data_IF_807864935346
#
_entry.id   IF_807864935346
#
_cell.length_a   1.000
_cell.length_b   1.000
_cell.length_c   1.000
_cell.angle_alpha   90.00
_cell.angle_beta   90.00
_cell.angle_gamma   90.00
#
_symmetry.space_group_name_H-M   'P 1'
#
loop_
_entity.id
_entity.type
_entity.pdbx_description
1 polymer ?
#
# COMPACT_ATOMS: atom_id res chain seq x y z
N UNK A 1 12.13 -16.14 16.44
CA UNK A 1 10.45 -15.74 16.00
C UNK A 1 9.27 -16.36 17.39
N UNK A 2 8.69 -15.09 17.82
CA UNK A 2 7.28 -15.33 18.52
C UNK A 2 6.36 -16.32 17.95
N UNK A 3 5.80 -16.85 18.66
CA UNK A 3 4.35 -17.59 18.15
C UNK A 3 3.46 -16.81 18.56
N UNK A 4 2.75 -16.18 17.50
CA UNK A 4 1.58 -15.09 17.52
C UNK A 4 0.72 -15.35 16.35
N UNK A 5 -0.55 -15.20 17.13
CA UNK A 5 -1.76 -15.68 15.88
C UNK A 5 -2.37 -13.96 15.51
N UNK A 6 -2.60 -14.47 14.40
CA UNK A 6 -3.40 -13.43 13.53
C UNK A 6 -4.20 -12.49 14.29
N UNK A 7 -3.95 -10.88 13.85
CA UNK A 7 -4.84 -9.98 14.93
C UNK A 7 -5.62 -9.60 13.64
N UNK A 8 -6.98 -9.60 13.56
CA UNK A 8 -7.91 -9.33 12.56
C UNK A 8 -7.75 -7.67 12.22
N UNK A 9 -8.32 -7.90 10.94
CA UNK A 9 -8.46 -6.17 11.08
C UNK A 9 -10.20 -5.98 10.74
N UNK A 10 -10.78 -4.87 10.27
CA UNK A 10 -12.01 -4.71 10.70
C UNK A 10 -13.18 -4.24 9.12
N UNK A 11 -13.85 -4.22 9.12
CA UNK A 11 -15.16 -4.24 7.99
C UNK A 11 -16.17 -3.28 8.57
N UNK A 12 -16.15 -1.98 7.51
CA UNK A 12 -17.62 -1.30 7.38
C UNK A 12 -17.71 -0.73 5.97
N UNK A 13 -19.05 0.14 5.77
CA UNK A 13 -19.51 -0.02 4.48
C UNK A 13 -18.68 0.44 3.68
N UNK A 14 -17.64 1.41 3.53
CA UNK A 14 -16.67 1.73 3.25
C UNK A 14 -15.60 0.55 2.24
N UNK A 15 -15.54 -0.49 3.12
CA UNK A 15 -14.48 -1.08 2.97
C UNK A 15 -13.62 -1.88 3.97
N UNK A 16 -12.42 -2.73 3.99
CA UNK A 16 -12.05 -3.29 4.63
C UNK A 16 -10.47 -2.23 5.07
N UNK A 17 -10.39 -2.89 6.93
CA UNK A 17 -8.85 -2.65 7.43
C UNK A 17 -8.12 -3.64 7.19
N UNK A 18 -7.18 -3.91 6.57
CA UNK A 18 -6.47 -5.19 6.57
C UNK A 18 -6.25 -5.68 8.50
N UNK A 19 -6.29 -7.28 8.14
CA UNK A 19 -5.60 -7.85 9.75
C UNK A 19 -4.08 -7.65 9.56
N UNK A 20 -3.26 -8.08 10.30
CA UNK A 20 -1.98 -8.99 10.36
C UNK A 20 -1.94 -10.43 10.53
N UNK A 21 -1.38 -10.95 9.71
CA UNK A 21 -1.01 -12.54 9.65
C UNK A 21 -0.41 -12.67 10.46
N UNK A 22 -1.01 -14.18 11.75
CA UNK A 22 0.53 -14.88 12.51
C UNK A 22 1.46 -15.70 11.96
N UNK A 23 1.87 -16.25 12.77
CA UNK A 23 3.14 -17.18 12.66
C UNK A 23 2.90 -18.34 14.15
N UNK A 24 2.44 -19.44 13.90
CA UNK A 24 2.06 -20.63 15.12
C UNK A 24 2.88 -21.87 14.48
N UNK A 25 3.09 -21.86 15.76
CA UNK A 25 4.39 -23.63 16.10
C UNK A 25 3.79 -24.62 15.20
N UNK A 26 4.21 -25.24 14.22
CA UNK A 26 3.72 -26.51 13.98
C UNK A 26 4.43 -27.54 15.10
N UNK A 27 3.69 -27.96 15.76
CA UNK A 27 3.74 -28.97 16.79
C UNK A 27 4.44 -30.26 15.68
N UNK A 28 3.80 -30.64 15.17
CA UNK A 28 4.31 -31.97 14.18
C UNK A 28 5.56 -32.16 13.69
N UNK A 29 5.49 -30.81 12.70
CA UNK A 29 6.81 -31.01 12.24
C UNK A 29 8.18 -30.22 13.32
N UNK A 30 8.11 -29.44 13.72
CA UNK A 30 9.03 -29.14 15.39
C UNK A 30 9.27 -30.53 16.16
N UNK A 31 8.41 -31.27 16.18
CA UNK A 31 8.43 -31.93 17.04
C UNK A 31 9.20 -33.23 16.14
N UNK A 32 8.79 -33.28 15.33
CA UNK A 32 9.53 -34.44 14.36
C UNK A 32 11.12 -33.92 13.79
N UNK A 33 11.27 -32.48 13.50
CA UNK A 33 13.22 -32.20 13.37
C UNK A 33 13.36 -32.46 14.74
N UNK A 34 12.81 -32.48 15.66
CA UNK A 34 13.83 -32.74 17.51
C UNK A 34 13.89 -34.09 18.18
N UNK A 35 13.32 -34.97 17.34
CA UNK A 35 13.19 -36.36 17.62
C UNK A 35 14.58 -36.63 17.75
N UNK A 36 15.16 -37.09 18.76
CA UNK A 36 16.67 -37.64 19.80
C UNK A 36 17.43 -36.54 20.22
N UNK A 37 17.26 -35.35 19.51
CA UNK A 37 18.52 -34.73 19.41
C UNK A 37 18.19 -33.50 20.69
N UNK A 38 16.27 -33.82 21.40
CA UNK A 38 15.99 -32.70 22.55
C UNK A 38 15.62 -31.39 22.06
N UNK A 39 14.87 -30.32 22.66
CA UNK A 39 14.53 -29.15 21.84
C UNK A 39 15.84 -28.13 21.68
N UNK A 40 15.80 -27.28 20.17
CA UNK A 40 16.42 -26.64 20.40
C UNK A 40 15.40 -25.41 19.37
N UNK A 41 15.77 -24.12 19.89
CA UNK A 41 14.63 -23.04 18.95
C UNK A 41 14.94 -23.13 17.70
N UNK A 42 15.96 -23.43 16.97
CA UNK A 42 16.31 -22.90 15.57
C UNK A 42 15.42 -24.76 14.42
N UNK A 43 15.07 -25.40 15.48
CA UNK A 43 14.26 -26.69 15.05
C UNK A 43 12.79 -26.55 15.02
N UNK A 44 12.25 -25.16 15.74
CA UNK A 44 10.74 -24.96 15.69
C UNK A 44 10.70 -24.58 14.12
N UNK A 45 9.39 -25.47 13.50
CA UNK A 45 8.52 -24.69 12.07
C UNK A 45 7.35 -24.46 12.25
N UNK A 46 6.96 -23.14 11.61
CA UNK A 46 5.95 -22.30 11.94
C UNK A 46 5.21 -22.14 10.80
N UNK A 47 3.69 -22.41 10.59
CA UNK A 47 2.51 -22.64 10.01
C UNK A 47 1.92 -20.92 9.84
N UNK A 48 1.73 -20.61 8.87
CA UNK A 48 1.02 -19.15 8.66
C UNK A 48 -0.22 -19.08 9.45
N UNK A 49 -0.75 -18.26 10.05
CA UNK A 49 -1.79 -17.67 10.67
C UNK A 49 -3.00 -16.93 9.80
N UNK A 50 -3.59 -17.18 8.78
CA UNK A 50 -3.69 -15.84 8.01
C UNK A 50 -5.31 -15.63 8.14
N UNK A 51 -5.51 -14.31 8.30
CA UNK A 51 -6.43 -13.65 8.37
C UNK A 51 -7.24 -13.44 7.54
N UNK A 52 -9.19 -13.59 8.09
CA UNK A 52 -9.71 -13.46 7.15
C UNK A 52 -9.78 -12.26 6.09
N UNK A 53 -9.63 -11.10 7.04
CA UNK A 53 -9.46 -9.74 6.33
C UNK A 53 -7.88 -9.81 5.87
N UNK A 54 -7.84 -10.16 4.64
CA UNK A 54 -6.33 -10.24 3.40
C UNK A 54 -6.69 -9.83 2.25
N UNK A 55 -5.45 -8.90 1.69
CA UNK A 55 -5.75 -8.81 0.81
C UNK A 55 -6.23 -9.96 -0.78
N UNK A 56 -5.93 -11.44 -0.38
CA UNK A 56 -6.37 -12.32 -1.03
C UNK A 56 -7.54 -12.87 -0.90
N UNK A 57 -8.26 -12.78 0.20
CA UNK A 57 -10.05 -13.15 0.69
C UNK A 57 -10.72 -12.05 -0.09
N UNK A 58 -9.91 -10.90 0.07
CA UNK A 58 -11.27 -9.71 -0.14
C UNK A 58 -11.06 -9.20 -1.61
N UNK A 59 -10.44 -9.30 -2.52
CA UNK A 59 -10.45 -8.49 -3.67
C UNK A 59 -11.74 -8.24 -3.88
N UNK A 60 -13.34 -8.86 -3.94
CA UNK A 60 -14.51 -7.47 -3.87
C UNK A 60 -14.62 -6.72 -2.66
N UNK A 61 -13.75 -6.22 -2.35
CA UNK A 61 -14.23 -5.19 -1.36
C UNK A 61 -12.70 -4.02 -1.34
N UNK A 62 -13.20 -2.59 -1.45
CA UNK A 62 -11.88 -1.21 -1.45
C UNK A 62 -11.51 -1.86 -0.10
N UNK A 63 -9.87 -1.48 0.00
CA UNK A 63 -9.14 -1.87 0.90
C UNK A 63 -8.87 -0.32 1.87
N UNK A 64 -9.32 0.21 2.89
CA UNK A 64 -9.29 1.70 3.43
C UNK A 64 -7.35 2.23 3.39
N UNK A 65 -7.18 1.13 4.16
CA UNK A 65 -6.19 1.41 4.63
C UNK A 65 -5.40 0.24 4.98
N UNK A 66 -3.93 -0.12 5.48
CA UNK A 66 -3.28 -1.99 5.94
C UNK A 66 -3.53 -1.89 7.49
N UNK A 67 -3.10 -2.60 7.84
CA UNK A 67 -3.62 -3.05 9.96
C UNK A 67 -3.18 -1.84 10.29
N UNK A 68 -3.55 -1.74 11.89
CA UNK A 68 -3.87 -0.94 12.87
C UNK A 68 -2.65 -1.28 13.80
N UNK A 69 -1.84 -2.00 13.48
CA UNK A 69 -0.72 -2.79 14.52
C UNK A 69 0.59 -2.39 14.57
N UNK A 70 0.81 -1.74 13.40
CA UNK A 70 2.00 -1.58 13.07
C UNK A 70 2.14 -0.35 12.76
N UNK A 71 3.14 0.61 13.03
CA UNK A 71 3.33 1.99 12.49
C UNK A 71 4.01 2.40 11.41
N UNK A 72 3.33 1.65 10.19
CA UNK A 72 3.58 1.77 8.94
C UNK A 72 2.69 2.65 8.03
N UNK A 73 3.72 3.49 7.25
CA UNK A 73 1.76 4.42 6.72
C UNK A 73 2.97 3.95 4.78
N UNK A 74 2.06 4.31 4.15
CA UNK A 74 2.48 4.69 2.68
C UNK A 74 1.77 6.09 1.74
N UNK A 75 2.78 6.83 1.57
CA UNK A 75 2.37 7.99 0.67
C UNK A 75 2.06 7.58 -0.92
N UNK A 76 1.13 8.28 -1.45
CA UNK A 76 0.60 7.88 -2.67
C UNK A 76 0.73 9.59 -3.33
N UNK A 77 1.57 9.39 -4.03
CA UNK A 77 1.31 10.95 -5.53
C UNK A 77 0.32 10.99 -6.80
N UNK A 78 -0.74 11.78 -6.62
CA UNK A 78 -1.32 11.55 -7.68
C UNK A 78 -1.16 12.72 -8.41
N UNK A 79 -0.72 12.04 -9.55
CA UNK A 79 -0.03 12.56 -10.43
C UNK A 79 -1.15 13.11 -11.83
N UNK A 80 -1.04 14.16 -12.35
CA UNK A 80 -2.09 14.32 -13.59
C UNK A 80 -1.34 14.89 -14.74
N UNK A 81 -0.21 16.13 -14.17
CA UNK A 81 0.79 17.12 -15.35
C UNK A 81 1.74 16.82 -14.88
N UNK A 82 2.39 15.60 -14.43
CA UNK A 82 4.01 15.56 -14.17
C UNK A 82 4.42 16.66 -13.75
N UNK A 83 4.29 17.95 -13.87
CA UNK A 83 4.90 19.24 -13.95
C UNK A 83 6.01 19.35 -12.73
N UNK A 84 5.48 19.17 -11.19
CA UNK A 84 6.44 18.47 -10.40
C UNK A 84 7.14 17.75 -9.63
N UNK A 85 5.93 16.27 -10.27
CA UNK A 85 6.56 14.82 -10.76
C UNK A 85 8.02 14.86 -10.13
N UNK A 86 8.92 15.23 -10.69
CA UNK A 86 10.67 14.75 -11.04
C UNK A 86 11.06 14.86 -9.56
N UNK A 87 10.26 16.08 -9.15
CA UNK A 87 11.24 17.32 -7.58
C UNK A 87 10.40 16.32 -6.88
N UNK A 88 9.25 16.27 -6.82
CA UNK A 88 8.52 15.20 -5.54
C UNK A 88 8.92 14.10 -5.70
N UNK A 89 10.21 13.11 -6.60
CA UNK A 89 10.67 11.99 -6.39
C UNK A 89 12.04 12.08 -5.60
N UNK A 90 12.55 13.23 -6.18
CA UNK A 90 14.01 13.79 -5.82
C UNK A 90 13.97 13.87 -4.25
N UNK A 91 12.46 14.83 -3.89
CA UNK A 91 12.66 14.73 -2.51
C UNK A 91 12.28 13.40 -1.68
N UNK A 92 11.82 12.24 -2.16
CA UNK A 92 11.38 11.40 -1.20
C UNK A 92 13.10 10.51 -1.27
N UNK A 93 13.73 10.64 -2.43
CA UNK A 93 15.07 10.13 -2.59
C UNK A 93 15.47 10.53 -1.41
N UNK A 94 15.98 11.87 -1.90
CA UNK A 94 16.87 12.43 -0.61
C UNK A 94 16.81 12.15 0.96
N UNK A 95 15.59 11.90 1.23
CA UNK A 95 14.99 11.03 2.59
C UNK A 95 14.94 9.56 2.46
N UNK A 96 15.57 8.93 1.56
CA UNK A 96 15.72 7.57 1.44
C UNK A 96 14.27 7.25 1.99
N UNK A 97 13.02 7.64 1.10
CA UNK A 97 11.84 6.79 0.97
C UNK A 97 11.42 5.77 -0.08
N UNK A 98 10.63 5.54 0.03
CA UNK A 98 9.56 4.82 -1.34
C UNK A 98 8.29 5.58 -1.82
N UNK A 99 7.95 6.66 -2.33
CA UNK A 99 6.82 6.88 -2.43
C UNK A 99 5.91 5.73 -3.86
N UNK A 100 4.74 5.84 -4.06
CA UNK A 100 4.11 5.24 -4.79
C UNK A 100 3.18 6.34 -5.57
N UNK A 101 2.86 5.93 -7.08
CA UNK A 101 2.49 6.68 -8.13
C UNK A 101 0.83 6.18 -8.41
N UNK A 102 0.03 7.68 -8.48
CA UNK A 102 -1.19 6.89 -8.86
C UNK A 102 -1.28 7.70 -10.17
N UNK A 103 -1.82 6.99 -11.24
CA UNK A 103 -1.98 7.77 -12.50
C UNK A 103 -2.32 6.57 -13.47
N UNK A 104 -2.97 7.40 -14.56
CA UNK A 104 -3.96 7.14 -15.38
C UNK A 104 -3.08 6.53 -16.43
N UNK A 105 -3.45 6.13 -17.51
CA UNK A 105 -3.39 5.59 -18.69
C UNK A 105 -2.37 6.45 -19.34
N UNK A 106 -2.72 7.57 -19.54
CA UNK A 106 -1.54 8.29 -20.15
C UNK A 106 -0.68 8.79 -20.20
N UNK A 107 -0.95 9.83 -18.75
CA UNK A 107 0.40 9.95 -18.07
C UNK A 107 1.51 8.84 -17.89
N UNK A 108 0.48 7.38 -17.54
CA UNK A 108 1.65 5.85 -17.77
C UNK A 108 2.51 6.11 -19.05
N UNK A 109 2.06 5.84 -20.15
CA UNK A 109 2.47 6.16 -21.63
C UNK A 109 3.55 7.15 -21.89
N UNK A 110 3.20 8.43 -21.55
CA UNK A 110 4.17 9.22 -21.57
C UNK A 110 4.83 9.56 -21.18
N UNK A 111 5.32 8.80 -19.49
CA UNK A 111 6.41 9.04 -18.53
C UNK A 111 6.80 7.37 -18.42
N UNK A 112 6.35 6.46 -19.07
CA UNK A 112 6.57 4.96 -18.76
C UNK A 112 8.52 5.31 -19.19
N UNK A 113 9.21 4.99 -18.01
CA UNK A 113 10.95 4.94 -18.37
C UNK A 113 11.23 3.98 -17.88
N UNK A 114 12.31 3.03 -17.95
CA UNK A 114 13.43 2.16 -17.20
C UNK A 114 13.70 2.83 -15.93
N UNK A 115 13.51 4.12 -15.67
CA UNK A 115 14.02 4.82 -14.42
C UNK A 115 13.08 4.57 -12.95
N UNK A 116 11.69 4.28 -13.52
CA UNK A 116 10.50 4.06 -12.73
C UNK A 116 10.50 2.66 -12.11
N UNK A 117 10.74 2.27 -10.38
CA UNK A 117 10.07 1.16 -9.70
C UNK A 117 8.53 1.03 -10.31
N UNK A 118 8.23 -0.02 -11.26
CA UNK A 118 7.11 -0.27 -11.54
C UNK A 118 5.94 -1.05 -10.61
N UNK A 119 7.04 -1.33 -9.59
CA UNK A 119 6.01 -1.90 -8.59
C UNK A 119 5.25 -1.00 -7.54
N UNK A 120 5.42 0.41 -7.56
CA UNK A 120 5.13 1.05 -6.63
C UNK A 120 4.09 2.15 -7.40
N UNK A 121 3.52 1.85 -9.02
CA UNK A 121 2.30 2.45 -9.44
C UNK A 121 1.16 1.72 -9.69
N UNK A 122 0.40 2.57 -9.22
CA UNK A 122 -1.16 2.72 -8.71
C UNK A 122 -1.96 2.52 -10.36
N UNK A 123 -3.05 2.37 -10.30
CA UNK A 123 -3.86 2.78 -11.47
C UNK A 123 -5.25 3.87 -11.10
N UNK A 124 -5.66 4.71 -11.82
CA UNK A 124 -6.72 5.66 -11.68
C UNK A 124 -7.30 5.60 -13.04
N UNK A 125 -8.27 5.35 -13.67
CA UNK A 125 -9.05 5.43 -14.47
C UNK A 125 -10.42 5.11 -13.88
N UNK A 126 -11.08 5.62 -15.71
CA UNK A 126 -12.55 5.90 -15.65
C UNK A 126 -13.38 4.50 -16.62
N UNK A 127 -12.94 3.56 -17.16
CA UNK A 127 -14.00 2.78 -17.52
C UNK A 127 -12.74 1.09 -17.82
N UNK A 128 -13.30 -0.17 -17.78
CA UNK A 128 -12.57 -1.38 -18.88
C UNK A 128 -11.45 -1.26 -19.08
N UNK A 129 -11.87 0.17 -20.90
CA UNK A 129 -10.94 -0.27 -21.83
C UNK A 129 -10.32 0.67 -21.25
N UNK A 130 -9.95 1.36 -20.51
CA UNK A 130 -8.84 1.98 -20.27
C UNK A 130 -7.70 1.18 -19.05
N UNK A 131 -8.83 0.15 -17.87
CA UNK A 131 -7.91 -0.43 -17.40
C UNK A 131 -7.38 -1.63 -18.07
N UNK A 132 -7.66 -1.99 -19.35
CA UNK A 132 -6.68 -2.98 -20.55
C UNK A 132 -5.85 -2.08 -21.20
N UNK A 133 -5.67 -1.16 -21.73
CA UNK A 133 -4.69 -0.12 -22.10
C UNK A 133 -3.29 -0.44 -21.12
N UNK A 134 -3.84 0.46 -19.49
CA UNK A 134 -3.41 0.35 -18.34
C UNK A 134 -2.30 -1.00 -18.08
N UNK A 135 -3.10 -1.91 -18.34
CA UNK A 135 -2.48 -3.42 -18.16
C UNK A 135 -1.24 -3.58 -18.96
N UNK A 136 -1.69 -3.53 -20.29
CA UNK A 136 -1.28 -3.85 -21.13
C UNK A 136 0.52 -3.15 -21.45
N UNK A 137 0.78 -2.19 -20.34
CA UNK A 137 1.44 -1.18 -20.34
C UNK A 137 2.54 -1.70 -19.15
N UNK A 138 1.42 -2.05 -18.11
CA UNK A 138 2.74 -2.60 -17.10
C UNK A 138 2.52 -3.79 -16.70
N UNK A 139 3.40 -5.04 -16.99
CA UNK A 139 3.77 -5.78 -16.94
C UNK A 139 3.46 -6.85 -15.52
N UNK A 140 3.46 -5.93 -14.28
CA UNK A 140 2.96 -5.88 -13.23
C UNK A 140 1.73 -5.88 -12.40
N UNK A 141 1.98 -6.65 -11.21
CA UNK A 141 0.79 -6.39 -10.59
C UNK A 141 0.74 -4.72 -9.70
N UNK A 142 -0.85 -4.02 -9.92
CA UNK A 142 -0.71 -3.13 -9.38
C UNK A 142 -2.10 -2.64 -8.51
N UNK A 143 -2.34 -1.89 -7.86
CA UNK A 143 -3.73 -1.30 -7.25
C UNK A 143 -4.78 -0.68 -7.73
N UNK A 144 -6.00 -1.22 -7.91
CA UNK A 144 -7.04 -0.45 -8.67
C UNK A 144 -7.27 1.41 -7.35
N UNK A 145 -7.11 2.40 -7.99
CA UNK A 145 -8.16 3.20 -6.79
C UNK A 145 -8.78 3.69 -7.61
N UNK A 146 -9.81 3.85 -6.81
CA UNK A 146 -11.29 4.44 -6.71
C UNK A 146 -10.98 5.87 -6.31
N UNK A 147 -11.19 6.69 -7.71
CA UNK A 147 -10.66 8.25 -7.43
C UNK A 147 -11.95 9.26 -7.90
N UNK A 148 -13.10 8.27 -8.28
CA UNK A 148 -14.60 9.29 -8.57
C UNK A 148 -15.53 8.05 -8.51
N UNK A 149 -16.76 8.74 -9.04
CA UNK A 149 -17.66 7.97 -8.94
C UNK A 149 -18.00 6.35 -10.14
N UNK A 150 -17.12 6.28 -10.78
CA UNK A 150 -16.51 5.16 -11.38
C UNK A 150 -16.53 3.77 -10.03
N UNK A 151 -17.22 2.95 -10.22
CA UNK A 151 -17.40 1.95 -9.35
C UNK A 151 -15.94 0.67 -10.13
N UNK A 152 -14.58 0.63 -10.10
CA UNK A 152 -13.38 0.72 -10.83
C UNK A 152 -13.36 -1.23 -10.36
N UNK A 153 -14.19 -1.86 -8.91
CA UNK A 153 -13.78 -2.49 -8.01
C UNK A 153 -14.01 -4.02 -8.92
N UNK A 154 -15.27 -4.25 -9.61
CA UNK A 154 -15.61 -5.21 -10.34
C UNK A 154 -15.00 -5.63 -11.27
N UNK A 155 -14.43 -4.73 -12.29
CA UNK A 155 -13.15 -4.96 -12.87
C UNK A 155 -11.86 -5.04 -12.77
N UNK A 156 -11.36 -4.50 -11.65
CA UNK A 156 -10.17 -4.79 -11.18
C UNK A 156 -10.36 -6.35 -10.42
N UNK A 157 -11.02 -6.43 -9.90
CA UNK A 157 -11.44 -8.27 -9.72
C UNK A 157 -11.35 -9.13 -10.71
N UNK A 158 -12.06 -8.63 -11.57
CA UNK A 158 -11.81 -9.68 -12.71
C UNK A 158 -10.55 -9.65 -13.57
N UNK A 159 -9.63 -8.39 -13.26
CA UNK A 159 -8.14 -8.89 -13.71
C UNK A 159 -7.44 -9.55 -12.03
N UNK A 160 -8.20 -10.05 -11.10
CA UNK A 160 -7.54 -10.30 -10.10
C UNK A 160 -6.53 -9.22 -9.27
N UNK A 161 -7.16 -8.03 -9.67
CA UNK A 161 -6.23 -6.81 -8.85
C UNK A 161 -7.16 -6.58 -7.69
N UNK A 162 -6.63 -5.84 -6.69
CA UNK A 162 -7.12 -5.30 -5.60
C UNK A 162 -7.49 -3.83 -5.46
N UNK A 163 -8.33 -3.09 -4.82
CA UNK A 163 -8.77 -1.94 -4.77
C UNK A 163 -9.11 -1.33 -4.00
N UNK A 164 -8.34 0.07 -3.84
CA UNK A 164 -8.14 1.55 -2.60
C UNK A 164 -9.19 2.25 -3.10
N UNK A 165 -9.32 1.99 -1.47
CA UNK A 165 -10.66 3.73 -1.85
C UNK A 165 -9.92 5.02 -1.31
N UNK A 166 -9.76 6.14 -2.12
CA UNK A 166 -9.19 6.79 -2.03
C UNK A 166 -10.25 7.91 -0.91
N UNK A 167 -10.27 8.41 0.21
CA UNK A 167 -11.01 8.51 1.24
C UNK A 167 -10.69 10.26 1.06
N UNK A 168 -9.63 10.41 1.18
CA UNK A 168 -9.05 11.81 1.43
C UNK A 168 -7.90 12.22 0.12
N UNK A 169 -7.90 13.19 -0.56
CA UNK A 169 -6.54 13.73 -0.88
C UNK A 169 -6.23 15.22 -0.66
N UNK A 170 -4.79 14.90 -0.32
CA UNK A 170 -4.46 16.84 0.38
C UNK A 170 -4.05 17.10 -1.12
N UNK A 171 -5.15 18.47 -1.22
CA UNK A 171 -4.37 19.22 -2.27
C UNK A 171 -3.75 20.75 -1.54
N UNK A 172 -3.50 20.77 -0.80
CA UNK A 172 -3.05 21.72 0.05
C UNK A 172 -2.85 21.27 1.73
N UNK A 173 -2.21 22.59 2.08
CA UNK A 173 -1.69 22.53 3.57
C UNK A 173 -1.43 20.91 4.08
N UNK A 174 -0.31 20.30 3.37
CA UNK A 174 0.37 18.78 3.32
C UNK A 174 0.34 18.25 4.74
N UNK A 175 1.23 19.32 5.24
CA UNK A 175 2.36 18.97 6.83
C UNK A 175 0.95 19.14 7.96
N UNK A 176 -0.48 20.03 7.05
CA UNK A 176 -1.17 20.28 8.75
C UNK A 176 -2.76 18.64 8.31
N UNK A 177 -2.76 18.67 7.37
CA UNK A 177 -3.97 17.64 6.83
C UNK A 177 -3.03 15.49 7.18
N UNK A 178 -1.94 16.37 7.13
CA UNK A 178 -1.50 14.69 7.17
C UNK A 178 -1.40 14.69 8.84
N UNK A 179 -0.84 15.54 9.78
CA UNK A 179 -1.09 15.15 11.32
C UNK A 179 -2.35 14.57 11.49
N UNK A 180 -3.77 15.29 10.27
CA UNK A 180 -5.55 14.51 11.11
C UNK A 180 -5.44 13.02 10.55
N UNK A 181 -4.52 13.06 9.59
CA UNK A 181 -5.00 11.64 8.50
C UNK A 181 -3.74 10.34 9.39
N UNK A 182 -2.78 10.67 10.11
CA UNK A 182 -1.82 10.38 10.62
C UNK A 182 -1.96 9.23 11.60
N UNK A 183 -2.37 7.38 10.90
CA UNK A 183 -2.50 6.87 11.95
C UNK A 183 -1.88 5.20 11.43
N UNK A 184 -1.93 4.09 12.27
CA UNK A 184 -1.14 2.83 11.64
C UNK A 184 -1.73 2.88 10.51
N UNK A 185 -0.88 2.29 9.40
CA UNK A 185 -1.80 1.51 8.28
C UNK A 185 -2.12 2.91 7.47
N UNK A 186 -2.11 3.98 7.58
CA UNK A 186 -2.73 5.26 6.89
C UNK A 186 -1.91 5.01 5.28
N UNK A 187 -2.75 5.32 4.26
CA UNK A 187 -2.42 5.74 2.70
C UNK A 187 -2.85 7.30 2.56
N UNK A 188 -1.61 8.02 2.51
CA UNK A 188 -1.81 9.38 2.92
C UNK A 188 -1.72 9.75 1.26
N UNK A 189 -2.85 10.07 0.38
CA UNK A 189 -2.98 10.81 -0.88
C UNK A 189 -2.30 11.88 -1.07
N UNK A 190 -1.47 12.55 -2.09
CA UNK A 190 -1.34 13.92 -2.26
C UNK A 190 -1.47 14.07 -3.85
N UNK A 191 -1.86 15.48 -3.88
CA UNK A 191 -2.07 16.04 -5.02
C UNK A 191 -0.04 16.54 -5.74
N UNK A 192 -0.52 16.09 -6.81
CA UNK A 192 0.96 16.55 -7.23
C UNK A 192 0.42 18.27 -7.33
N UNK A 193 1.46 19.27 -7.02
CA UNK A 193 1.40 20.96 -7.15
C UNK A 193 2.53 21.20 -6.31
N UNK A 194 2.48 22.45 -6.37
CA UNK A 194 3.99 23.20 -6.17
C UNK A 194 3.45 23.27 -4.56
N UNK A 195 2.26 23.50 -3.58
CA UNK A 195 2.37 23.96 -2.76
C UNK A 195 2.56 22.62 -1.58
N UNK A 196 2.34 21.45 -2.51
CA UNK A 196 2.42 20.04 -1.84
C UNK A 196 3.95 19.59 -1.42
N UNK A 197 4.30 19.90 -2.85
CA UNK A 197 6.18 19.88 -2.87
C UNK A 197 6.94 20.48 -2.17
N UNK A 198 6.37 22.17 -1.46
CA UNK A 198 7.03 22.44 -0.88
C UNK A 198 6.92 22.06 0.50
N UNK A 199 6.16 21.62 1.08
CA UNK A 199 5.57 20.76 2.29
C UNK A 199 6.07 19.24 2.41
N UNK A 200 6.45 19.05 1.38
CA UNK A 200 6.88 17.41 1.04
C UNK A 200 7.93 17.02 2.26
N UNK A 201 8.78 17.56 2.56
CA UNK A 201 10.39 17.08 3.60
C UNK A 201 9.76 17.54 4.76
N UNK A 202 9.14 18.62 5.48
CA UNK A 202 8.79 18.76 6.58
C UNK A 202 7.64 17.82 6.95
N UNK A 203 6.83 17.28 5.95
CA UNK A 203 6.06 16.49 6.14
C UNK A 203 6.77 15.10 5.89
N UNK A 204 7.24 14.22 5.50
CA UNK A 204 8.08 13.31 5.52
C UNK A 204 9.11 12.81 6.97
N UNK A 205 9.51 14.14 7.62
CA UNK A 205 10.18 14.54 8.52
C UNK A 205 9.33 14.27 10.27
N UNK A 206 8.28 14.99 9.80
CA UNK A 206 7.27 14.77 10.63
C UNK A 206 6.76 13.62 11.31
N UNK A 207 6.60 12.76 9.80
CA UNK A 207 5.48 11.42 9.32
C UNK A 207 6.94 10.61 10.81
N UNK A 208 8.51 10.41 10.42
CA UNK A 208 9.33 9.81 10.91
C UNK A 208 9.32 10.12 12.60
N UNK A 209 9.18 11.32 12.90
CA UNK A 209 9.86 11.92 14.13
C UNK A 209 8.59 11.36 15.02
N UNK A 210 7.41 11.25 14.58
CA UNK A 210 6.56 10.45 15.31
C UNK A 210 6.34 8.87 15.62
N UNK A 211 7.57 8.16 14.99
CA UNK A 211 7.87 6.98 15.01
C UNK A 211 7.08 6.09 13.98
N UNK A 212 6.67 6.98 13.08
CA UNK A 212 6.26 5.85 11.93
C UNK A 212 7.16 5.48 11.11
N UNK A 213 7.54 4.63 10.05
CA UNK A 213 8.05 4.23 9.20
C UNK A 213 7.38 3.96 7.67
N UNK A 214 7.70 4.88 6.75
CA UNK A 214 6.77 5.28 5.48
C UNK A 214 7.85 4.23 4.60
N UNK A 215 6.78 2.96 4.45
CA UNK A 215 6.72 1.91 3.41
C UNK A 215 6.44 2.14 1.59
N UNK A 216 6.19 1.18 1.01
CA UNK A 216 6.07 1.26 0.02
C UNK A 216 4.57 0.45 -0.09
N UNK A 217 3.46 0.88 -0.88
CA UNK A 217 1.71 -0.11 -0.90
C UNK A 217 2.02 -1.38 -0.69
N UNK A 218 2.83 -1.46 -1.01
CA UNK A 218 2.88 -3.55 -1.34
C UNK A 218 3.29 -4.33 -0.21
N UNK A 219 4.27 -3.54 0.36
CA UNK A 219 4.20 -3.43 2.26
C UNK A 219 3.65 -3.17 3.15
N UNK A 220 3.11 -2.13 3.15
CA UNK A 220 1.89 -1.96 3.97
C UNK A 220 0.74 -2.86 3.83
N UNK A 221 0.18 -3.15 2.73
CA UNK A 221 -0.65 -3.70 2.24
C UNK A 221 -0.34 -5.86 2.53
N UNK A 222 0.48 -6.11 2.91
CA UNK A 222 1.13 -7.35 2.78
C UNK A 222 0.73 -8.15 4.11
#
# INVERSE_FOLDING_TARGET
LKDYRCREGSINNDGIILGISGLVVNKNKSYSNMKGIGFKEELLEFDKDECILNKKNNIDRYILKGNDYNKNVSIVINTDSGKYFNKMLDVSESKNIEINLLMNTSFLRDNITDNYNHSNILYKGSSLSDLNNFSSLLHNEFFCVKTNDYEIINDCKNKKLNSIKMNNEIKKDLLINTKKLLNNGAIIFIRENEFNLSELSSTINYIKSRGYNIVNINELLS
#
